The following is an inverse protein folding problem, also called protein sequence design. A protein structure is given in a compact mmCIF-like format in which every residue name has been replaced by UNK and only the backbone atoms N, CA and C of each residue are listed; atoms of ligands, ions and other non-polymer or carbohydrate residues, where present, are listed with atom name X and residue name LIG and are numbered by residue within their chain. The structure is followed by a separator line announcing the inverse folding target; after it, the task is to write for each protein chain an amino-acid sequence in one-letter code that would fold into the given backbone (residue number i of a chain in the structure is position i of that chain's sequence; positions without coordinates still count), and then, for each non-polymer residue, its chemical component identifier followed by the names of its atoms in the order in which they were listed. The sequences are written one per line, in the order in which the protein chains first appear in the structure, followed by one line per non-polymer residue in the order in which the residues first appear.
data_IF_997206273591
#
_entry.id   IF_997206273591
#
_cell.length_a   1.000
_cell.length_b   1.000
_cell.length_c   1.000
_cell.angle_alpha   90.00
_cell.angle_beta   90.00
_cell.angle_gamma   90.00
#
_symmetry.space_group_name_H-M   'P 1'
#
loop_
_entity.id
_entity.type
_entity.pdbx_description
1 polymer ?
#
# COMPACT_ATOMS: atom_id res chain seq x y z
N UNK A 1 20.93 -42.44 -28.78
CA UNK A 1 20.80 -40.75 -29.49
C UNK A 1 18.68 -40.21 -29.05
N UNK A 2 18.09 -40.89 -28.52
CA UNK A 2 16.78 -40.97 -27.93
C UNK A 2 17.01 -40.19 -26.58
N UNK A 3 17.53 -41.29 -25.76
CA UNK A 3 17.61 -40.93 -24.03
C UNK A 3 17.94 -39.33 -23.88
N UNK A 4 18.94 -38.50 -24.81
CA UNK A 4 19.38 -37.45 -24.49
C UNK A 4 18.49 -35.86 -24.81
N UNK A 5 17.64 -37.12 -25.78
CA UNK A 5 16.44 -35.69 -26.26
C UNK A 5 15.58 -35.74 -25.13
N UNK A 6 15.04 -36.67 -24.81
CA UNK A 6 13.98 -36.82 -23.49
C UNK A 6 14.69 -36.03 -21.99
N UNK A 7 15.85 -36.07 -22.15
CA UNK A 7 16.29 -35.56 -21.38
C UNK A 7 16.59 -34.05 -21.42
N UNK A 8 16.54 -33.73 -22.57
CA UNK A 8 17.19 -32.12 -22.94
C UNK A 8 15.22 -31.37 -22.55
N UNK A 9 14.56 -32.09 -22.99
CA UNK A 9 12.95 -31.68 -22.65
C UNK A 9 12.45 -31.73 -21.54
N UNK A 10 12.82 -32.71 -19.91
CA UNK A 10 13.06 -32.29 -18.83
C UNK A 10 13.49 -31.39 -18.32
N UNK A 11 14.69 -31.28 -18.58
CA UNK A 11 15.29 -29.87 -18.22
C UNK A 11 14.68 -28.58 -18.33
N UNK A 12 14.25 -28.39 -19.86
CA UNK A 12 13.50 -27.23 -20.15
C UNK A 12 12.36 -26.86 -19.15
N UNK A 13 11.43 -28.20 -19.08
CA UNK A 13 10.50 -28.17 -18.70
C UNK A 13 10.76 -27.89 -17.40
N UNK A 14 11.23 -28.29 -16.56
CA UNK A 14 11.60 -28.02 -15.29
C UNK A 14 12.24 -26.59 -14.42
N UNK A 15 12.83 -25.89 -15.79
CA UNK A 15 13.37 -24.52 -16.28
C UNK A 15 12.44 -23.50 -16.62
N UNK A 16 11.59 -23.21 -17.02
CA UNK A 16 10.47 -23.06 -17.58
C UNK A 16 9.39 -22.62 -16.46
N UNK A 17 9.01 -24.24 -15.97
CA UNK A 17 8.70 -23.91 -14.71
C UNK A 17 9.07 -23.58 -13.22
N UNK A 18 10.17 -23.70 -13.37
CA UNK A 18 11.23 -22.44 -12.28
C UNK A 18 11.11 -21.16 -12.43
N UNK A 19 11.50 -20.74 -14.28
CA UNK A 19 10.72 -19.48 -14.09
C UNK A 19 9.63 -18.45 -14.41
N UNK A 20 9.11 -19.33 -14.14
CA UNK A 20 7.30 -19.26 -14.55
C UNK A 20 7.03 -18.17 -12.85
N UNK A 21 7.96 -19.04 -11.87
CA UNK A 21 7.65 -17.99 -10.39
C UNK A 21 8.48 -16.85 -10.60
N UNK A 22 9.27 -16.59 -11.40
CA UNK A 22 10.00 -15.40 -11.12
C UNK A 22 9.81 -14.72 -12.82
N UNK A 23 8.02 -14.83 -13.12
CA UNK A 23 7.55 -13.84 -13.90
C UNK A 23 7.37 -12.62 -13.32
N UNK A 24 7.92 -11.92 -12.54
CA UNK A 24 7.08 -10.72 -12.08
C UNK A 24 6.61 -10.12 -13.39
N UNK A 25 5.53 -9.57 -13.22
CA UNK A 25 5.02 -8.79 -14.51
C UNK A 25 5.53 -7.42 -14.78
N UNK A 26 5.42 -7.11 -15.75
CA UNK A 26 6.48 -5.26 -15.62
C UNK A 26 5.52 -4.38 -15.19
N UNK A 27 6.31 -4.34 -14.15
CA UNK A 27 6.37 -3.41 -13.24
C UNK A 27 4.80 -2.88 -12.87
N UNK A 28 4.22 -4.00 -12.39
CA UNK A 28 2.95 -3.64 -11.74
C UNK A 28 3.09 -3.67 -10.37
N UNK A 29 2.31 -2.72 -9.74
CA UNK A 29 1.67 -2.51 -8.33
C UNK A 29 1.40 -1.45 -7.43
N UNK A 30 2.18 -0.99 -6.39
CA UNK A 30 1.49 0.14 -5.91
C UNK A 30 2.09 1.58 -5.87
N UNK A 31 2.11 2.75 -6.08
CA UNK A 31 2.61 3.41 -5.52
C UNK A 31 1.92 4.77 -4.81
N UNK A 32 2.25 5.82 -3.91
CA UNK A 32 1.64 6.32 -3.58
C UNK A 32 2.60 7.53 -2.18
N UNK A 33 1.96 8.03 -1.86
CA UNK A 33 2.57 9.01 -0.58
C UNK A 33 2.14 8.93 0.70
N UNK A 34 2.59 9.08 1.69
CA UNK A 34 2.77 9.52 3.36
C UNK A 34 2.84 10.77 3.23
N UNK A 35 1.27 11.13 3.86
CA UNK A 35 1.39 12.80 4.39
C UNK A 35 0.45 12.73 5.87
N UNK A 36 1.41 13.44 6.58
CA UNK A 36 0.75 14.26 8.07
C UNK A 36 0.03 15.40 7.78
N UNK A 37 -1.30 14.94 7.99
CA UNK A 37 -2.25 16.20 7.23
C UNK A 37 -3.17 16.72 9.01
N UNK A 38 -2.74 18.36 9.38
CA UNK A 38 -3.09 18.77 10.14
C UNK A 38 -4.68 19.68 10.04
N UNK A 39 -5.55 19.49 10.70
CA UNK A 39 -6.80 19.53 10.70
C UNK A 39 -6.91 20.59 11.58
N UNK A 40 -7.80 21.81 11.44
CA UNK A 40 -8.29 22.78 12.47
C UNK A 40 -9.99 22.57 12.26
N UNK A 41 -10.74 23.09 13.41
CA UNK A 41 -11.72 23.07 13.29
C UNK A 41 -12.39 24.70 12.63
N UNK A 42 -13.81 24.23 11.98
CA UNK A 42 -13.42 25.35 10.95
C UNK A 42 -14.98 26.48 11.94
N UNK A 43 -14.81 27.65 12.06
CA UNK A 43 -15.50 28.16 12.77
C UNK A 43 -17.22 28.47 12.27
N UNK A 44 -18.11 28.06 12.71
CA UNK A 44 -19.38 27.99 11.48
C UNK A 44 -20.26 27.07 11.63
N UNK A 45 -19.16 25.82 11.56
CA UNK A 45 -19.77 24.76 10.50
C UNK A 45 -19.77 23.38 11.83
N UNK A 46 -20.67 22.99 12.22
CA UNK A 46 -20.88 21.45 13.15
C UNK A 46 -20.28 20.80 12.95
N UNK A 47 -19.77 20.41 11.96
CA UNK A 47 -18.36 19.27 11.78
C UNK A 47 -17.09 19.37 10.72
N UNK A 48 -17.01 20.93 10.64
CA UNK A 48 -16.02 21.47 9.36
C UNK A 48 -14.65 21.65 9.87
N UNK A 49 -13.79 20.17 9.09
CA UNK A 49 -12.06 20.79 9.25
C UNK A 49 -11.92 21.17 8.27
N UNK A 50 -10.86 22.19 8.50
CA UNK A 50 -9.95 22.94 7.38
C UNK A 50 -8.83 22.28 7.13
N UNK A 51 -7.87 22.11 6.07
CA UNK A 51 -6.52 21.50 6.36
C UNK A 51 -5.66 22.77 6.75
N UNK A 52 -4.86 22.88 7.71
CA UNK A 52 -4.00 24.10 8.20
C UNK A 52 -2.81 23.83 7.46
N UNK A 53 -2.35 22.43 7.20
CA UNK A 53 -0.58 22.19 6.30
C UNK A 53 -1.04 20.82 6.53
N UNK A 54 -0.65 20.39 4.77
CA UNK A 54 -0.31 19.13 4.88
C UNK A 54 1.35 18.67 4.88
N UNK A 55 2.22 17.67 5.33
CA UNK A 55 3.19 17.74 5.11
C UNK A 55 4.02 16.26 4.67
N UNK A 56 4.61 15.72 3.42
CA UNK A 56 5.39 14.26 3.67
C UNK A 56 5.67 14.19 4.90
N UNK A 57 5.61 12.42 5.36
CA UNK A 57 6.10 11.86 6.10
C UNK A 57 6.73 10.83 5.70
N UNK A 58 8.09 11.25 6.31
CA UNK A 58 9.49 10.69 5.88
C UNK A 58 9.70 9.09 6.68
N UNK A 59 9.73 8.21 6.08
CA UNK A 59 10.05 6.63 6.88
C UNK A 59 8.44 5.87 7.41
N UNK A 60 7.69 6.77 7.19
CA UNK A 60 6.52 6.40 7.32
C UNK A 60 5.96 5.07 7.02
N UNK A 61 5.92 3.82 7.86
CA UNK A 61 5.63 2.31 7.30
C UNK A 61 4.44 2.44 6.51
N UNK A 62 4.59 1.63 5.18
CA UNK A 62 3.12 0.68 4.69
C UNK A 62 3.28 -0.19 4.82
N UNK A 63 1.70 -0.78 5.56
CA UNK A 63 1.76 -2.52 5.10
C UNK A 63 0.34 -2.42 4.24
N UNK A 64 0.95 -3.62 3.19
CA UNK A 64 0.30 -4.15 1.98
C UNK A 64 -0.18 -5.21 2.49
N UNK A 65 -1.22 -5.48 2.80
CA UNK A 65 -2.38 -6.93 2.72
C UNK A 65 -2.88 -7.46 1.83
N UNK A 66 -2.90 -8.85 1.03
CA UNK A 66 -3.77 -9.37 0.29
C UNK A 66 -5.09 -9.46 0.94
N UNK A 67 -6.04 -9.25 0.13
CA UNK A 67 -7.37 -9.31 0.62
C UNK A 67 -7.75 -10.92 0.70
N UNK A 68 -7.68 -11.64 -0.56
CA UNK A 68 -7.70 -12.76 -0.46
C UNK A 68 -6.88 -13.96 0.01
N UNK A 69 -5.95 -13.80 0.53
CA UNK A 69 -5.59 -14.75 1.42
C UNK A 69 -5.25 -14.13 3.04
N UNK A 70 -5.29 -13.03 3.38
CA UNK A 70 -5.14 -12.09 4.73
C UNK A 70 -4.01 -12.10 5.17
N UNK A 71 -2.58 -12.61 4.33
CA UNK A 71 -1.52 -12.04 4.24
C UNK A 71 -0.96 -10.71 4.24
N UNK A 72 0.22 -10.85 5.02
CA UNK A 72 1.23 -9.01 4.64
C UNK A 72 2.02 -9.72 3.73
N UNK A 73 1.98 -8.72 2.23
CA UNK A 73 2.69 -9.00 1.30
C UNK A 73 4.13 -8.39 1.61
N UNK A 74 3.91 -6.96 2.13
CA UNK A 74 5.18 -6.53 2.13
C UNK A 74 5.30 -5.94 3.04
N UNK A 75 5.83 -4.79 3.65
CA UNK A 75 6.33 -3.64 4.99
C UNK A 75 7.04 -2.60 4.32
N UNK A 76 6.91 -1.02 3.40
CA UNK A 76 7.74 -0.62 3.25
C UNK A 76 7.99 0.59 3.62
N UNK A 77 8.75 1.56 3.43
CA UNK A 77 8.98 2.50 4.22
C UNK A 77 8.75 3.51 3.03
N UNK A 78 8.45 4.90 3.55
CA UNK A 78 8.00 6.02 2.49
C UNK A 78 9.28 6.51 2.44
N UNK A 79 10.10 7.26 1.50
CA UNK A 79 11.17 7.88 1.25
C UNK A 79 11.17 9.41 2.17
N UNK A 80 12.29 10.47 1.44
CA UNK A 80 12.84 11.42 1.89
C UNK A 80 11.47 12.59 1.65
N UNK A 81 10.55 11.99 0.49
CA UNK A 81 9.61 12.74 0.04
C UNK A 81 8.47 12.60 0.37
N UNK A 82 8.31 11.55 1.19
CA UNK A 82 6.87 10.96 1.70
C UNK A 82 6.39 10.06 0.93
N UNK A 83 7.23 9.86 -0.37
CA UNK A 83 6.90 8.64 -1.79
C UNK A 83 6.98 7.08 -1.17
N UNK A 84 6.11 6.16 -1.71
CA UNK A 84 6.57 4.77 -1.58
C UNK A 84 6.07 4.08 -3.20
N UNK A 85 6.62 3.20 -3.05
CA UNK A 85 6.82 2.34 -4.39
C UNK A 85 7.36 0.80 -4.10
N UNK A 86 6.15 -0.27 -4.42
CA UNK A 86 6.28 -1.90 -4.34
C UNK A 86 5.68 -2.44 -5.61
N UNK A 87 6.45 -3.23 -5.89
CA UNK A 87 6.14 -4.35 -6.86
C UNK A 87 5.30 -5.10 -6.48
N UNK A 88 4.21 -5.55 -6.90
CA UNK A 88 2.64 -6.24 -6.45
C UNK A 88 2.31 -6.80 -8.27
N UNK A 89 2.10 -8.39 -7.73
CA UNK A 89 1.21 -9.10 -8.91
C UNK A 89 -0.11 -8.38 -8.78
N UNK A 90 -0.72 -8.68 -9.92
CA UNK A 90 -2.37 -8.19 -10.42
C UNK A 90 -3.13 -8.65 -9.29
N UNK A 91 -4.16 -7.48 -8.53
CA UNK A 91 -4.95 -8.57 -7.51
C UNK A 91 -5.64 -7.44 -6.92
N UNK A 92 -6.25 -8.21 -5.49
CA UNK A 92 -6.84 -7.01 -4.34
C UNK A 92 -6.01 -7.08 -3.38
N UNK A 93 -5.49 -5.82 -2.71
CA UNK A 93 -4.93 -5.76 -1.64
C UNK A 93 -5.70 -4.61 -0.62
N UNK A 94 -5.14 -4.39 0.47
CA UNK A 94 -5.37 -3.52 1.52
C UNK A 94 -3.91 -2.98 1.53
N UNK A 95 -4.15 -1.80 1.98
CA UNK A 95 -3.05 -1.07 1.96
C UNK A 95 -3.18 -0.10 3.28
N UNK A 96 -2.17 0.09 4.28
CA UNK A 96 -2.86 1.08 5.32
C UNK A 96 -1.39 1.26 6.43
N UNK A 97 -1.46 2.44 6.61
CA UNK A 97 -0.24 3.05 7.32
C UNK A 97 -0.30 2.25 8.97
N UNK A 98 1.28 1.28 9.48
CA UNK A 98 1.45 0.94 10.49
C UNK A 98 1.51 2.31 11.30
N UNK A 99 0.15 2.51 11.73
CA UNK A 99 0.28 3.23 13.35
C UNK A 99 0.53 2.52 14.54
N UNK A 100 1.68 2.85 15.25
CA UNK A 100 1.43 2.27 16.67
C UNK A 100 0.15 1.68 16.56
N UNK A 101 -0.40 0.88 17.13
CA UNK A 101 -1.75 0.68 17.68
C UNK A 101 -2.66 1.32 18.70
N UNK A 102 -1.78 2.57 19.03
CA UNK A 102 -2.95 3.46 19.83
C UNK A 102 -3.90 4.14 18.59
N UNK A 103 -4.75 3.05 18.90
CA UNK A 103 -6.31 3.69 18.56
C UNK A 103 -6.50 4.69 19.50
N UNK A 104 -6.46 5.87 19.94
CA UNK A 104 -6.48 6.84 20.76
C UNK A 104 -8.27 6.84 20.84
N UNK A 105 -8.57 6.44 21.86
CA UNK A 105 -10.05 6.22 22.50
C UNK A 105 -10.53 7.43 22.15
N UNK A 106 -11.29 7.55 20.88
CA UNK A 106 -12.38 8.47 20.32
C UNK A 106 -13.34 8.76 21.19
N UNK A 107 -12.66 9.99 22.43
CA UNK A 107 -13.82 10.75 23.35
C UNK A 107 -14.68 11.29 22.35
N UNK A 108 -15.76 10.91 22.06
CA UNK A 108 -16.80 11.87 21.30
C UNK A 108 -17.12 12.96 21.83
N UNK A 109 -16.85 13.91 21.71
CA UNK A 109 -16.90 15.25 21.79
C UNK A 109 -16.67 15.76 20.52
N UNK A 110 -17.62 16.30 19.33
CA UNK A 110 -17.64 16.80 18.36
C UNK A 110 -17.30 17.03 17.14
N UNK A 111 -17.08 15.85 15.96
CA UNK A 111 -16.52 16.43 14.53
C UNK A 111 -15.35 15.54 14.74
N UNK A 112 -15.67 14.14 13.90
CA UNK A 112 -14.24 13.27 13.44
C UNK A 112 -13.67 13.54 12.34
N UNK A 113 -12.19 13.58 12.32
CA UNK A 113 -11.23 13.91 11.45
C UNK A 113 -11.77 13.07 10.36
N UNK A 114 -11.52 13.17 8.98
CA UNK A 114 -11.63 12.05 8.21
C UNK A 114 -10.27 11.24 8.09
N UNK A 115 -10.89 10.01 8.14
CA UNK A 115 -9.73 8.79 8.69
C UNK A 115 -10.25 8.07 7.26
N UNK A 116 -8.55 7.83 6.43
CA UNK A 116 -7.91 7.10 5.64
C UNK A 116 -6.98 6.08 6.31
N UNK A 117 -6.74 5.74 7.30
CA UNK A 117 -5.56 5.35 7.55
C UNK A 117 -5.36 3.83 6.67
N UNK A 118 -6.46 3.70 6.21
CA UNK A 118 -6.29 2.15 4.98
C UNK A 118 -6.85 2.04 3.31
N UNK A 119 -6.55 2.21 2.86
CA UNK A 119 -7.42 1.91 1.05
C UNK A 119 -7.33 0.87 0.41
N UNK A 120 -8.54 0.26 0.14
CA UNK A 120 -8.80 -1.12 -0.62
C UNK A 120 -8.05 -0.48 -2.29
N UNK A 121 -7.52 -1.58 -2.80
CA UNK A 121 -7.40 -1.21 -4.20
C UNK A 121 -6.99 -2.19 -5.09
N UNK A 122 -7.26 -2.33 -6.02
CA UNK A 122 -6.74 -3.83 -7.37
C UNK A 122 -5.79 -2.99 -7.80
N UNK A 123 -4.99 -3.27 -8.05
CA UNK A 123 -3.76 -3.65 -8.64
C UNK A 123 -4.02 -4.46 -10.12
N UNK A 124 -3.88 -3.72 -11.57
CA UNK A 124 -4.23 -4.31 -12.37
C UNK A 124 -2.53 -4.72 -13.30
N UNK A 125 -2.88 -5.46 -14.53
CA UNK A 125 -1.45 -5.98 -15.26
C UNK A 125 -0.88 -4.55 -15.81
N UNK A 126 0.22 -4.02 -15.92
CA UNK A 126 0.57 -3.73 -16.70
C UNK A 126 1.14 -1.54 -16.15
N UNK A 127 0.08 -1.27 -14.87
CA UNK A 127 0.23 -0.23 -14.44
C UNK A 127 0.47 -0.63 -12.75
N UNK A 128 0.85 1.36 -12.04
CA UNK A 128 1.09 1.06 -10.68
C UNK A 128 -0.30 2.26 -10.44
N UNK A 129 -1.01 1.20 -9.42
CA UNK A 129 -2.30 1.82 -8.98
C UNK A 129 -1.82 3.05 -7.80
N UNK A 130 -2.07 4.26 -8.23
CA UNK A 130 -1.78 5.74 -7.20
C UNK A 130 -2.72 5.12 -5.72
N UNK A 131 -1.96 5.34 -4.65
CA UNK A 131 -3.19 5.69 -3.73
C UNK A 131 -2.32 6.45 -2.66
N UNK A 132 -2.86 7.39 -2.13
CA UNK A 132 -2.85 8.70 -1.22
C UNK A 132 -3.29 8.33 0.10
N UNK A 133 -2.66 8.12 1.07
CA UNK A 133 -2.65 7.69 2.88
C UNK A 133 -2.75 9.02 3.22
N UNK A 134 -3.83 9.14 3.69
CA UNK A 134 -3.69 10.20 4.98
C UNK A 134 -3.58 10.40 6.23
N UNK A 135 -2.84 10.65 7.43
CA UNK A 135 -2.65 10.21 8.42
C UNK A 135 -3.35 11.89 9.54
N UNK A 136 -4.39 11.61 9.89
CA UNK A 136 -5.20 13.07 10.38
C UNK A 136 -4.33 12.73 12.03
N UNK A 137 -3.71 14.07 12.28
CA UNK A 137 -3.09 14.41 13.24
C UNK A 137 -3.71 15.28 14.05
N UNK A 138 -4.62 14.91 15.76
CA UNK A 138 -4.65 16.24 16.59
C UNK A 138 -3.78 16.69 16.84
N UNK A 139 -3.80 17.70 17.30
CA UNK A 139 -3.70 18.93 17.58
C UNK A 139 -3.74 19.64 19.43
#
# INVERSE_FOLDING_TARGET
MLVLGALLIVVAGVWTFWLSWFDLPPHTGVQGMCQETVYESAPGTAAGFKVVRSRPRVGCPVVIEQMYHRSQVAVVRADADGRFRVDLRPGTYQVRFLHDQQAVPVTSTGARPPQTPSAYIEVRHGLYTMVQLEQPVDR
#
